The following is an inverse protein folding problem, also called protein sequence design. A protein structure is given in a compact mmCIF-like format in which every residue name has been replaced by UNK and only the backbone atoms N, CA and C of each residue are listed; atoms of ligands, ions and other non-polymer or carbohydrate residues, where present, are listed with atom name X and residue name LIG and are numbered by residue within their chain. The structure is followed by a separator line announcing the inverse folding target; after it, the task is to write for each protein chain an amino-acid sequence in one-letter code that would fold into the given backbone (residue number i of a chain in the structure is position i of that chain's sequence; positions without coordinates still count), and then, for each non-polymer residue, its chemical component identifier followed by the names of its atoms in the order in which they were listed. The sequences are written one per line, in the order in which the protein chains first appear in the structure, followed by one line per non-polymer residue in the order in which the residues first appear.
data_IF_883591300157
#
_entry.id   IF_883591300157
#
_cell.length_a   1.000
_cell.length_b   1.000
_cell.length_c   1.000
_cell.angle_alpha   90.00
_cell.angle_beta   90.00
_cell.angle_gamma   90.00
#
_symmetry.space_group_name_H-M   'P 1'
#
loop_
_entity.id
_entity.type
_entity.pdbx_description
1 polymer ?
#
# COMPACT_ATOMS: atom_id res chain seq x y z
N UNK A 1 -54.21 14.62 29.91
CA UNK A 1 -53.07 15.95 30.24
C UNK A 1 -51.92 14.98 30.28
N UNK A 2 -51.26 14.50 29.17
CA UNK A 2 -49.69 14.75 28.73
C UNK A 2 -49.18 14.01 27.62
N UNK A 3 -48.74 14.83 27.15
CA UNK A 3 -47.90 14.21 25.71
C UNK A 3 -46.29 14.08 25.83
N UNK A 4 -45.60 13.17 25.41
CA UNK A 4 -44.16 13.25 24.96
C UNK A 4 -44.14 12.44 23.67
N UNK A 5 -43.37 12.95 22.80
CA UNK A 5 -43.26 12.72 21.50
C UNK A 5 -41.74 11.81 21.55
N UNK A 6 -41.50 11.37 20.50
CA UNK A 6 -40.07 10.90 19.66
C UNK A 6 -39.80 9.67 20.02
N UNK A 7 -38.82 8.67 18.70
CA UNK A 7 -38.64 9.34 17.47
C UNK A 7 -38.30 7.66 16.68
N UNK A 8 -38.70 7.25 15.50
CA UNK A 8 -38.23 6.39 14.85
C UNK A 8 -36.88 7.05 14.33
N UNK A 9 -35.77 6.09 14.34
CA UNK A 9 -34.96 5.50 13.87
C UNK A 9 -34.69 4.22 13.20
N UNK A 10 -34.90 4.47 11.84
CA UNK A 10 -34.29 3.84 10.92
C UNK A 10 -33.57 4.42 9.68
N UNK A 11 -32.18 3.49 9.98
CA UNK A 11 -31.54 4.25 8.67
C UNK A 11 -30.66 3.06 8.73
N UNK A 12 -30.86 2.65 7.25
CA UNK A 12 -29.78 0.92 6.82
C UNK A 12 -28.33 2.08 6.74
N UNK A 13 -27.19 1.66 6.64
CA UNK A 13 -26.05 2.15 6.00
C UNK A 13 -25.53 1.04 5.19
N UNK A 14 -25.70 1.54 4.00
CA UNK A 14 -25.00 0.62 2.65
C UNK A 14 -24.18 1.44 2.67
N UNK A 15 -22.43 1.32 2.91
CA UNK A 15 -21.33 2.20 1.86
C UNK A 15 -20.93 1.56 0.85
N UNK A 16 -21.29 2.30 -0.45
CA UNK A 16 -20.19 1.80 -1.58
C UNK A 16 -19.21 3.27 -1.83
N UNK A 17 -18.07 2.82 -1.22
CA UNK A 17 -16.98 3.31 -0.97
C UNK A 17 -16.03 3.83 -2.62
N UNK A 18 -16.57 4.24 -3.51
CA UNK A 18 -15.59 4.05 -4.64
C UNK A 18 -14.10 5.11 -3.79
N UNK A 19 -13.20 4.59 -4.14
CA UNK A 19 -11.59 4.95 -3.59
C UNK A 19 -11.23 6.03 -5.02
N UNK A 20 -11.70 7.40 -4.90
CA UNK A 20 -11.07 7.86 -5.91
C UNK A 20 -9.69 8.24 -5.71
N UNK A 21 -8.54 8.22 -6.24
CA UNK A 21 -6.94 8.98 -6.01
C UNK A 21 -6.96 10.26 -6.38
N UNK A 22 -6.56 10.56 -5.52
CA UNK A 22 -6.81 12.70 -5.86
C UNK A 22 -5.05 12.99 -5.74
N UNK A 23 -4.74 13.54 -7.04
CA UNK A 23 -3.80 14.01 -7.12
C UNK A 23 -4.56 15.63 -7.66
N UNK A 24 -4.35 16.38 -6.64
CA UNK A 24 -4.42 18.19 -6.79
C UNK A 24 -3.76 18.72 -7.37
N UNK A 25 -4.06 19.36 -8.96
CA UNK A 25 -3.56 20.56 -9.44
C UNK A 25 -4.81 20.97 -10.33
N UNK A 26 -5.03 22.00 -9.80
CA UNK A 26 -6.11 22.75 -10.23
C UNK A 26 -5.82 23.79 -11.82
N UNK A 27 -5.97 23.49 -12.76
CA UNK A 27 -6.12 24.15 -13.96
C UNK A 27 -7.22 24.01 -14.64
N UNK A 28 -7.70 25.32 -15.16
CA UNK A 28 -9.24 25.20 -15.42
C UNK A 28 -8.89 24.77 -17.28
N UNK A 29 -10.28 23.74 -17.26
CA UNK A 29 -10.47 22.79 -18.67
C UNK A 29 -9.52 22.20 -18.97
N UNK A 30 -9.97 20.74 -18.44
CA UNK A 30 -10.03 19.03 -19.06
C UNK A 30 -10.67 18.79 -17.40
N UNK A 31 -11.42 18.22 -17.95
CA UNK A 31 -11.78 16.59 -16.90
C UNK A 31 -11.06 15.33 -16.94
N UNK A 32 -9.92 15.61 -16.33
CA UNK A 32 -9.28 14.19 -16.38
C UNK A 32 -10.12 13.27 -15.58
N UNK A 33 -10.60 12.69 -15.99
CA UNK A 33 -11.36 10.88 -15.33
C UNK A 33 -10.23 10.27 -14.40
N UNK A 34 -10.54 10.17 -13.38
CA UNK A 34 -9.68 9.67 -12.38
C UNK A 34 -10.07 8.35 -12.77
N UNK A 35 -8.88 7.33 -13.01
CA UNK A 35 -9.21 5.91 -13.51
C UNK A 35 -9.00 5.49 -12.44
N UNK A 36 -10.08 4.21 -12.07
CA UNK A 36 -10.19 3.46 -10.47
C UNK A 36 -8.83 2.24 -10.11
N UNK A 37 -8.81 2.28 -8.88
CA UNK A 37 -7.53 1.22 -8.81
C UNK A 37 -7.76 0.26 -9.33
N UNK A 38 -8.86 -0.32 -10.09
CA UNK A 38 -9.60 -1.74 -10.36
C UNK A 38 -8.93 -1.77 -11.85
N UNK A 39 -9.23 -0.37 -12.58
CA UNK A 39 -8.76 -0.34 -13.75
C UNK A 39 -7.23 -0.13 -14.25
N UNK A 40 -6.42 0.78 -13.21
CA UNK A 40 -5.07 1.17 -13.32
C UNK A 40 -4.45 -0.28 -13.22
N UNK A 41 -5.11 -1.33 -12.25
CA UNK A 41 -4.66 -2.55 -11.45
C UNK A 41 -4.67 -3.41 -13.34
N UNK A 42 -6.18 -3.58 -13.75
CA UNK A 42 -5.92 -4.41 -15.33
C UNK A 42 -5.16 -4.15 -16.18
N UNK A 43 -4.65 -3.00 -16.83
CA UNK A 43 -4.07 -2.21 -17.64
C UNK A 43 -2.75 -2.78 -17.28
N UNK A 44 -2.20 -2.34 -15.70
CA UNK A 44 -1.02 -3.79 -15.52
C UNK A 44 -0.67 -5.34 -15.76
N UNK A 45 -1.78 -5.37 -15.26
CA UNK A 45 -1.77 -7.05 -15.36
C UNK A 45 -1.69 -7.11 -17.40
N UNK A 46 -2.53 -6.43 -17.97
CA UNK A 46 -2.62 -7.08 -19.38
C UNK A 46 -1.34 -6.74 -20.54
N UNK A 47 -0.77 -5.31 -19.68
CA UNK A 47 0.69 -5.11 -20.35
C UNK A 47 1.55 -6.47 -20.07
N UNK A 48 1.52 -7.06 -18.58
CA UNK A 48 2.49 -7.99 -17.81
C UNK A 48 2.01 -9.27 -18.74
N UNK A 49 1.38 -9.43 -19.03
CA UNK A 49 0.59 -10.55 -20.13
C UNK A 49 1.44 -10.41 -21.66
N UNK A 50 1.14 -9.49 -22.35
CA UNK A 50 1.23 -9.02 -23.41
C UNK A 50 2.65 -8.76 -23.66
N UNK A 51 3.32 -8.58 -23.12
CA UNK A 51 5.09 -8.08 -22.43
C UNK A 51 5.89 -9.04 -22.87
N UNK A 52 5.61 -9.94 -21.86
CA UNK A 52 5.87 -11.49 -20.60
C UNK A 52 7.28 -10.78 -20.11
N UNK A 53 7.31 -10.03 -19.24
CA UNK A 53 8.97 -9.16 -18.78
C UNK A 53 9.28 -10.46 -17.89
N UNK A 54 10.63 -10.39 -17.42
CA UNK A 54 11.40 -11.51 -16.51
C UNK A 54 10.34 -11.22 -15.30
N UNK A 55 10.01 -9.80 -14.96
CA UNK A 55 9.57 -9.43 -13.64
C UNK A 55 9.37 -7.88 -13.72
N UNK A 56 8.26 -7.21 -12.38
CA UNK A 56 7.58 -5.65 -12.36
C UNK A 56 8.32 -5.42 -11.09
N UNK A 57 8.80 -3.70 -11.14
CA UNK A 57 8.74 -3.22 -9.84
C UNK A 57 8.12 -2.08 -9.30
N UNK A 58 7.80 -2.20 -8.45
CA UNK A 58 6.60 -1.17 -7.94
C UNK A 58 7.03 -0.22 -6.53
N UNK A 59 7.09 1.02 -6.49
CA UNK A 59 7.29 1.59 -5.12
C UNK A 59 6.14 2.20 -4.40
N UNK A 60 5.82 2.24 -3.38
CA UNK A 60 4.86 2.54 -2.52
C UNK A 60 4.90 3.00 -1.53
N UNK A 61 4.67 4.33 -0.98
CA UNK A 61 4.88 5.38 -0.01
C UNK A 61 3.38 5.57 0.60
N UNK A 62 3.72 5.27 2.06
CA UNK A 62 2.58 5.68 2.76
C UNK A 62 2.82 6.96 3.66
N UNK A 63 2.16 7.79 3.83
CA UNK A 63 2.45 8.94 5.04
C UNK A 63 1.62 8.84 5.70
N UNK A 64 1.70 9.87 7.03
CA UNK A 64 1.11 10.26 8.50
C UNK A 64 0.64 8.65 8.60
N UNK A 65 1.35 7.41 8.57
CA UNK A 65 1.18 6.26 9.45
C UNK A 65 0.67 6.06 10.77
N UNK A 66 0.51 5.35 11.53
CA UNK A 66 -0.22 5.12 12.66
C UNK A 66 1.77 4.31 13.05
N UNK A 67 1.68 5.73 14.20
CA UNK A 67 3.57 5.84 14.59
C UNK A 67 3.83 4.59 15.80
N UNK A 68 2.74 3.78 16.29
CA UNK A 68 2.65 2.77 17.15
C UNK A 68 3.11 1.76 15.88
N UNK A 69 2.43 1.54 15.16
CA UNK A 69 2.37 0.11 14.28
C UNK A 69 3.87 -0.05 13.79
N UNK A 70 4.48 1.39 12.52
CA UNK A 70 5.49 1.42 12.01
C UNK A 70 6.91 1.19 13.32
N UNK A 71 6.54 1.44 14.52
CA UNK A 71 7.76 1.21 15.22
C UNK A 71 7.94 -0.29 16.18
N UNK A 72 6.93 -1.02 15.90
CA UNK A 72 6.71 -2.34 16.33
C UNK A 72 7.78 -3.58 15.10
N UNK A 73 8.47 -3.75 15.35
CA UNK A 73 9.14 -4.66 14.91
C UNK A 73 8.36 -6.35 14.55
N UNK A 74 7.81 -6.62 15.92
CA UNK A 74 7.08 -7.87 15.55
C UNK A 74 5.80 -7.71 14.45
N UNK A 75 5.21 -6.30 14.74
CA UNK A 75 4.02 -5.57 13.96
C UNK A 75 4.78 -5.92 12.08
N UNK A 76 5.87 -5.38 12.01
CA UNK A 76 6.06 -5.35 11.02
C UNK A 76 6.82 -6.47 10.09
N UNK A 77 7.46 -7.29 11.09
CA UNK A 77 7.66 -8.78 10.68
C UNK A 77 6.59 -9.83 10.60
N UNK A 78 5.42 -9.49 10.64
CA UNK A 78 4.01 -9.95 10.25
C UNK A 78 3.71 -9.46 9.13
N UNK A 79 3.44 -7.63 8.64
CA UNK A 79 3.32 -7.65 7.73
C UNK A 79 4.18 -8.04 6.51
N UNK A 80 5.15 -7.62 6.91
CA UNK A 80 6.03 -8.67 5.55
C UNK A 80 5.65 -9.74 4.76
N UNK A 81 5.10 -10.76 5.97
CA UNK A 81 4.73 -12.06 5.87
C UNK A 81 3.16 -11.89 5.25
N UNK A 82 2.12 -11.47 5.38
CA UNK A 82 1.09 -11.07 4.97
C UNK A 82 1.08 -10.41 3.90
N UNK A 83 2.15 -9.34 3.34
CA UNK A 83 2.22 -8.61 2.20
C UNK A 83 2.68 -10.25 1.22
N UNK A 84 3.08 -11.00 1.80
CA UNK A 84 4.42 -11.85 0.73
C UNK A 84 2.83 -12.83 0.41
N UNK A 85 1.51 -13.02 1.38
CA UNK A 85 0.45 -14.01 0.91
C UNK A 85 -0.04 -13.17 -0.25
N UNK A 86 -0.36 -12.04 0.20
CA UNK A 86 -1.42 -10.81 -0.24
C UNK A 86 -1.02 -10.90 -1.90
N UNK A 87 0.12 -10.83 -2.53
CA UNK A 87 0.26 -10.58 -3.74
C UNK A 87 0.91 -12.37 -4.23
N UNK A 88 0.29 -13.33 -3.50
CA UNK A 88 0.00 -14.56 -4.06
C UNK A 88 1.58 -14.65 -4.39
N UNK A 89 2.56 -14.52 -3.74
CA UNK A 89 4.25 -15.01 -3.78
C UNK A 89 4.66 -15.95 -2.84
N UNK A 90 5.70 -16.41 -2.76
CA UNK A 90 6.25 -17.62 -1.88
C UNK A 90 7.48 -16.94 -1.23
N UNK A 91 7.03 -16.97 0.01
CA UNK A 91 8.05 -16.81 0.91
C UNK A 91 9.78 -17.64 0.59
N UNK A 92 10.72 -16.95 0.95
CA UNK A 92 12.07 -17.74 1.01
C UNK A 92 12.80 -17.43 2.38
N UNK A 93 12.55 -18.01 3.26
CA UNK A 93 13.10 -17.80 4.39
C UNK A 93 12.07 -16.72 5.21
N UNK A 94 12.57 -16.37 6.85
CA UNK A 94 12.33 -15.77 7.32
C UNK A 94 12.36 -14.08 7.26
N UNK A 95 11.46 -13.06 7.05
CA UNK A 95 11.87 -11.83 7.03
C UNK A 95 13.12 -10.78 8.20
N UNK A 96 14.03 -10.39 7.60
CA UNK A 96 15.10 -9.71 8.29
C UNK A 96 14.41 -8.15 8.29
N UNK A 97 14.45 -7.91 9.73
CA UNK A 97 13.81 -6.57 10.47
C UNK A 97 14.62 -6.35 11.64
N UNK A 98 15.37 -4.85 11.19
CA UNK A 98 16.31 -4.16 12.12
C UNK A 98 15.59 -3.15 12.21
N UNK A 99 15.88 -2.34 13.74
CA UNK A 99 15.51 -1.17 13.83
C UNK A 99 16.87 -0.18 13.95
N UNK A 100 17.42 0.48 12.77
CA UNK A 100 18.86 1.11 13.04
C UNK A 100 18.69 2.94 12.39
N UNK A 101 19.88 3.13 12.53
CA UNK A 101 20.51 5.03 12.29
C UNK A 101 20.65 5.77 13.33
N UNK A 102 21.17 6.25 12.95
CA UNK A 102 22.34 7.29 13.69
C UNK A 102 21.66 8.66 14.17
N UNK A 103 21.12 9.47 13.66
CA UNK A 103 20.66 10.19 13.62
C UNK A 103 18.81 10.38 13.43
N UNK A 104 18.37 11.24 14.24
CA UNK A 104 16.42 10.82 14.11
C UNK A 104 16.12 10.90 12.96
N UNK A 105 16.31 11.73 11.60
CA UNK A 105 16.16 11.50 11.00
C UNK A 105 16.13 10.57 9.72
N UNK A 106 17.14 9.65 10.31
CA UNK A 106 17.20 7.98 9.24
C UNK A 106 16.79 6.91 10.11
N UNK A 107 16.25 6.97 11.92
CA UNK A 107 16.15 6.08 12.47
C UNK A 107 14.62 5.36 12.22
N UNK A 108 14.87 4.12 12.07
CA UNK A 108 13.45 3.03 12.39
C UNK A 108 13.82 1.89 11.93
N UNK A 109 12.67 1.18 11.18
CA UNK A 109 12.82 0.14 10.96
C UNK A 109 12.99 0.15 9.60
N UNK A 110 13.81 -1.01 9.18
CA UNK A 110 13.96 -1.80 8.06
C UNK A 110 13.63 -3.26 7.62
N UNK A 111 13.40 -3.50 6.88
CA UNK A 111 12.38 -4.91 6.71
C UNK A 111 12.80 -5.20 5.06
N UNK A 112 13.67 -6.35 5.34
CA UNK A 112 13.54 -7.21 4.21
C UNK A 112 13.11 -8.83 4.10
N UNK A 113 12.04 -8.95 2.81
CA UNK A 113 11.94 -10.27 2.86
C UNK A 113 12.41 -11.05 1.51
N UNK A 114 13.17 -12.02 1.12
CA UNK A 114 12.87 -12.87 -0.07
C UNK A 114 11.63 -12.86 -0.40
N UNK A 115 11.27 -13.35 -1.79
CA UNK A 115 9.91 -14.13 -2.08
C UNK A 115 11.22 -14.85 -3.58
N UNK A 116 10.29 -16.08 -3.76
CA UNK A 116 10.84 -16.89 -5.05
C UNK A 116 11.47 -15.86 -6.25
N UNK A 117 12.92 -16.03 -6.22
CA UNK A 117 13.55 -15.43 -7.46
C UNK A 117 13.47 -13.84 -7.32
N UNK A 118 12.64 -13.42 -6.43
CA UNK A 118 12.58 -11.81 -6.12
C UNK A 118 12.52 -11.08 -4.38
N UNK A 119 12.32 -10.55 -4.54
CA UNK A 119 12.19 -9.31 -2.69
C UNK A 119 11.39 -8.28 -2.69
N UNK A 120 10.99 -8.15 -1.12
CA UNK A 120 10.25 -7.17 -0.74
C UNK A 120 11.28 -6.47 0.02
N UNK A 121 11.43 -4.96 -0.05
CA UNK A 121 12.13 -4.26 0.85
C UNK A 121 11.09 -3.22 1.44
N UNK A 122 11.44 -2.55 2.55
CA UNK A 122 10.72 -1.62 3.53
C UNK A 122 11.32 -0.84 4.74
N UNK A 123 10.85 0.54 4.67
CA UNK A 123 11.94 1.33 5.38
C UNK A 123 10.80 1.99 5.93
N UNK A 124 10.64 2.11 7.49
CA UNK A 124 10.03 2.62 8.89
C UNK A 124 10.30 3.81 8.86
N UNK A 125 9.70 4.75 8.61
CA UNK A 125 11.03 6.00 9.00
C UNK A 125 10.13 7.06 9.99
N UNK A 126 10.98 6.99 11.35
CA UNK A 126 10.29 7.66 13.09
C UNK A 126 10.05 9.14 12.85
N UNK A 127 10.72 9.75 12.02
CA UNK A 127 10.82 11.15 11.81
C UNK A 127 9.58 11.56 11.36
N UNK A 128 9.38 11.23 10.24
CA UNK A 128 8.01 11.75 9.20
C UNK A 128 7.20 10.51 9.28
N UNK A 129 6.85 9.60 9.99
CA UNK A 129 5.71 8.92 9.95
C UNK A 129 5.55 8.06 8.88
N UNK A 130 6.70 7.90 7.77
CA UNK A 130 6.38 7.78 6.21
C UNK A 130 6.67 6.06 6.27
N UNK A 131 6.23 5.44 5.65
CA UNK A 131 6.49 4.02 5.07
C UNK A 131 6.88 3.91 3.77
N UNK A 132 8.30 3.45 3.43
CA UNK A 132 8.47 3.32 1.86
C UNK A 132 8.78 1.66 1.51
N UNK A 133 7.84 0.75 0.68
CA UNK A 133 7.96 -0.15 0.43
C UNK A 133 8.40 -0.57 -1.40
N UNK A 134 9.18 -1.10 -1.28
CA UNK A 134 9.62 -1.78 -3.02
C UNK A 134 8.90 -3.40 -3.11
N UNK A 135 8.55 -3.32 -4.30
CA UNK A 135 7.44 -5.16 -4.05
C UNK A 135 8.21 -5.13 -5.52
N UNK A 136 9.43 -5.85 -5.70
CA UNK A 136 10.24 -6.82 -6.85
C UNK A 136 9.87 -8.13 -6.93
N UNK A 137 8.92 -8.44 -8.17
CA UNK A 137 8.38 -9.84 -8.47
C UNK A 137 8.56 -10.47 -10.11
N UNK A 138 9.05 -11.40 -9.68
CA UNK A 138 9.19 -12.01 -11.13
C UNK A 138 7.43 -13.02 -11.73
N UNK A 139 6.62 -12.02 -10.39
CA UNK A 139 4.95 -12.84 -10.63
C UNK A 139 4.29 -11.93 -10.95
N UNK A 140 3.34 -11.56 -11.82
CA UNK A 140 2.58 -9.93 -11.88
C UNK A 140 1.51 -9.93 -10.69
N UNK A 141 1.30 -9.01 -10.02
CA UNK A 141 0.64 -8.69 -8.40
C UNK A 141 -0.45 -7.22 -9.57
N UNK A 142 -1.27 -6.65 -8.18
CA UNK A 142 -2.09 -6.02 -8.11
C UNK A 142 -1.31 -4.60 -7.84
N UNK A 143 -0.67 -3.64 -8.35
CA UNK A 143 0.10 -2.80 -7.13
C UNK A 143 -0.81 -1.74 -6.28
N UNK A 144 -2.40 -1.45 -7.00
CA UNK A 144 -3.19 -0.51 -6.32
C UNK A 144 -3.71 -1.05 -5.24
N UNK A 145 -4.09 -1.91 -5.44
CA UNK A 145 -4.39 -3.54 -4.59
C UNK A 145 -3.59 -3.64 -3.61
N UNK A 146 -2.10 -3.58 -3.59
CA UNK A 146 -1.26 -4.17 -2.63
C UNK A 146 -1.11 -1.98 -1.74
N UNK A 147 -1.29 -1.66 -2.66
CA UNK A 147 -0.97 0.05 -2.07
C UNK A 147 -2.13 0.50 -0.99
N UNK A 148 -3.08 0.07 -1.32
CA UNK A 148 -4.54 -0.35 -0.61
C UNK A 148 -4.09 -1.23 0.86
N UNK A 149 -3.73 -1.95 0.44
CA UNK A 149 -3.32 -2.88 1.35
C UNK A 149 -2.25 -2.58 2.77
N UNK A 150 -1.35 -2.03 2.03
CA UNK A 150 -0.11 -1.70 2.76
C UNK A 150 -0.80 -0.29 3.89
N UNK A 151 -1.36 0.58 3.20
CA UNK A 151 -2.23 1.83 3.33
C UNK A 151 -3.49 1.38 4.62
N UNK A 152 -4.04 0.53 4.58
CA UNK A 152 -4.68 -0.18 5.56
C UNK A 152 -4.30 -0.65 6.55
N UNK A 153 -2.85 -1.56 6.54
CA UNK A 153 -2.41 -2.40 7.50
C UNK A 153 -1.46 -1.16 8.51
N UNK A 154 -1.44 -0.22 8.10
CA UNK A 154 -0.79 1.21 8.65
C UNK A 154 -1.33 2.42 9.22
N UNK A 155 -2.69 2.51 8.40
CA UNK A 155 -3.74 3.22 8.98
C UNK A 155 -2.88 4.60 8.68
N UNK A 156 -2.56 4.57 7.39
CA UNK A 156 -1.97 5.87 6.81
C UNK A 156 -3.02 6.61 6.12
N UNK A 157 -2.80 7.51 6.03
CA UNK A 157 -3.69 8.79 5.36
C UNK A 157 -3.40 8.99 3.50
N UNK A 158 -2.60 8.97 3.55
CA UNK A 158 -2.08 9.56 2.20
C UNK A 158 -1.18 7.71 1.53
N UNK A 159 -1.57 7.66 0.20
CA UNK A 159 -0.40 7.05 0.19
C UNK A 159 -0.36 7.38 -2.22
N UNK A 160 0.91 7.03 -2.33
CA UNK A 160 1.66 7.00 -3.27
C UNK A 160 2.02 5.90 -4.31
N UNK A 161 2.14 5.54 -5.18
CA UNK A 161 2.26 3.93 -5.97
C UNK A 161 2.96 4.74 -7.23
N UNK A 162 4.12 4.43 -7.35
CA UNK A 162 4.99 4.58 -8.44
C UNK A 162 4.59 4.02 -9.44
N UNK A 163 4.96 4.40 -10.93
CA UNK A 163 5.14 3.52 -12.22
C UNK A 163 5.00 2.53 -11.75
N UNK A 164 4.54 1.44 -13.01
CA UNK A 164 5.40 0.05 -12.90
C UNK A 164 6.50 -0.11 -13.86
N UNK A 165 7.82 -0.47 -13.09
CA UNK A 165 8.66 -0.98 -14.18
C UNK A 165 8.83 -2.29 -14.54
N UNK A 166 8.73 -2.73 -15.68
CA UNK A 166 9.21 -3.58 -15.95
C UNK A 166 10.23 -4.28 -16.22
N UNK A 167 11.09 -5.29 -16.29
CA UNK A 167 12.53 -5.94 -16.56
C UNK A 167 12.11 -6.67 -17.42
N UNK A 168 12.97 -7.28 -18.53
CA UNK A 168 13.33 -7.63 -19.80
C UNK A 168 14.47 -8.69 -19.59
#
# INVERSE_FOLDING_TARGET
MRAIFLSLFFISFFLNHNYCYGVTKKTPGFIQESKSSKQLDQEVLDRYSEENPWGMNVSIDLYEADAKLIRDPKYVKQFMIDLVKFIDMKAYGAPIVVDFGDTPRVAGISAMQLIETSSITAHFANFSNSVHIDIFSCKAFSPHKAALFCRQYFKAEEMKVSPVVFRF
#
